data_IF_274361649923
#
_entry.id   IF_274361649923
#
_cell.length_a   1.000
_cell.length_b   1.000
_cell.length_c   1.000
_cell.angle_alpha   90.00
_cell.angle_beta   90.00
_cell.angle_gamma   90.00
#
_symmetry.space_group_name_H-M   'P 1'
#
loop_
_entity.id
_entity.type
_entity.pdbx_description
1 polymer ?
#
# COMPACT_ATOMS: atom_id res chain seq x y z
N UNK A 1 -3.97 1.42 -22.70
CA UNK A 1 -4.34 2.98 -21.58
C UNK A 1 -3.97 1.84 -19.99
N UNK A 2 -2.97 2.55 -19.17
CA UNK A 2 -2.84 2.34 -18.11
C UNK A 2 -3.31 3.31 -17.03
N UNK A 3 -3.27 2.96 -15.66
CA UNK A 3 -3.61 4.19 -14.91
C UNK A 3 -1.63 4.70 -14.46
N UNK A 4 -2.10 5.71 -14.78
CA UNK A 4 -0.41 6.40 -14.51
C UNK A 4 -0.51 6.29 -12.81
N UNK A 5 -1.43 7.08 -11.95
CA UNK A 5 -1.04 7.06 -10.77
C UNK A 5 -2.67 6.96 -9.78
N UNK A 6 -2.31 6.55 -8.80
CA UNK A 6 -3.76 7.18 -7.98
C UNK A 6 -3.39 7.00 -6.02
N UNK A 7 -4.05 7.88 -6.07
CA UNK A 7 -3.76 8.48 -4.62
C UNK A 7 -5.14 8.65 -3.37
N UNK A 8 -4.94 8.57 -2.46
CA UNK A 8 -5.52 8.67 -1.27
C UNK A 8 -5.18 10.13 -0.61
N UNK A 9 -6.51 10.68 0.71
CA UNK A 9 -5.97 11.59 1.55
C UNK A 9 -5.99 11.65 2.75
N UNK A 10 -5.39 11.34 3.67
CA UNK A 10 -5.70 11.27 5.06
C UNK A 10 -5.59 12.84 5.93
N UNK A 11 -6.73 12.47 7.32
CA UNK A 11 -5.88 13.50 7.80
C UNK A 11 -4.39 13.85 8.31
N UNK A 12 -4.35 14.88 8.74
CA UNK A 12 -2.85 15.47 8.57
C UNK A 12 -2.04 14.52 10.06
N UNK A 13 -3.17 14.46 11.18
CA UNK A 13 -2.79 13.78 12.37
C UNK A 13 -2.21 12.07 12.07
N UNK A 14 -2.65 11.75 11.15
CA UNK A 14 -2.44 10.22 10.60
C UNK A 14 -1.51 10.46 9.59
N UNK A 15 -0.76 10.81 8.73
CA UNK A 15 -0.63 11.34 7.74
C UNK A 15 0.79 10.96 7.97
N UNK A 16 1.54 10.63 8.79
CA UNK A 16 3.37 10.48 9.22
C UNK A 16 3.46 9.30 9.78
N UNK A 17 2.26 8.54 10.25
CA UNK A 17 2.33 7.11 10.82
C UNK A 17 1.94 6.28 9.52
N UNK A 18 0.68 6.41 8.99
CA UNK A 18 0.20 6.08 7.72
C UNK A 18 1.77 5.92 6.58
N UNK A 19 2.81 6.92 6.30
CA UNK A 19 3.35 6.56 5.18
C UNK A 19 4.60 6.08 5.97
N UNK A 20 4.97 5.58 7.19
CA UNK A 20 5.77 5.28 7.69
C UNK A 20 5.16 3.38 7.92
N UNK A 21 4.24 3.64 7.97
CA UNK A 21 3.69 2.05 7.95
C UNK A 21 3.86 1.83 6.35
N UNK A 22 3.90 2.40 5.38
CA UNK A 22 3.25 1.91 4.23
C UNK A 22 5.16 1.51 3.16
N UNK A 23 5.62 2.84 3.85
CA UNK A 23 7.41 2.54 3.44
C UNK A 23 8.04 0.77 3.91
N UNK A 24 7.03 0.21 5.25
CA UNK A 24 7.66 -1.14 5.82
C UNK A 24 6.56 -2.16 4.79
N UNK A 25 5.27 -1.67 4.61
CA UNK A 25 4.65 -3.17 3.94
C UNK A 25 5.17 -2.98 2.70
N UNK A 26 5.53 -1.72 1.61
CA UNK A 26 5.70 -1.62 0.01
C UNK A 26 7.49 -2.29 -0.03
N UNK A 27 8.36 -2.41 0.65
CA UNK A 27 9.28 -2.73 0.67
C UNK A 27 9.75 -3.94 -0.03
N UNK A 28 8.29 -4.95 0.65
CA UNK A 28 9.08 -5.74 0.01
C UNK A 28 8.81 -6.47 -1.56
N UNK A 29 7.71 -5.24 -1.97
CA UNK A 29 6.97 -5.19 -3.07
C UNK A 29 8.18 -4.34 -4.59
N UNK A 30 9.13 -3.83 -3.56
CA UNK A 30 10.22 -2.90 -4.59
C UNK A 30 10.12 -1.66 -4.11
N UNK A 31 8.65 -1.38 -3.84
CA UNK A 31 8.47 0.29 -4.00
C UNK A 31 9.35 0.86 -2.79
N UNK A 32 9.48 2.18 -2.84
CA UNK A 32 10.32 3.04 -1.77
C UNK A 32 9.65 4.54 -2.15
N UNK A 33 9.63 5.08 -1.38
CA UNK A 33 9.65 6.66 -1.18
C UNK A 33 10.37 7.16 -2.32
N UNK A 34 9.59 8.05 -3.22
CA UNK A 34 10.02 8.57 -4.49
C UNK A 34 10.15 9.86 -4.77
N UNK A 35 9.16 10.35 -4.37
CA UNK A 35 8.58 11.93 -4.53
C UNK A 35 7.85 12.31 -3.14
N UNK A 36 8.31 13.51 -2.70
CA UNK A 36 7.81 14.09 -0.86
C UNK A 36 7.64 15.67 -1.46
N UNK A 37 6.46 15.79 -0.82
CA UNK A 37 6.54 17.44 -0.49
C UNK A 37 5.80 17.12 1.37
N UNK A 38 7.25 17.67 2.12
CA UNK A 38 7.37 17.50 3.49
C UNK A 38 5.88 18.06 4.23
N UNK A 39 4.98 17.04 4.70
CA UNK A 39 3.87 16.82 5.29
C UNK A 39 2.50 17.26 4.55
N UNK A 40 2.86 17.48 2.73
CA UNK A 40 1.61 17.32 1.78
C UNK A 40 1.11 15.80 1.61
N UNK A 41 2.11 15.43 0.73
CA UNK A 41 2.11 14.03 0.22
C UNK A 41 3.35 13.65 -0.20
N UNK A 42 3.26 12.23 0.16
CA UNK A 42 4.41 11.39 -0.42
C UNK A 42 4.03 10.00 -1.41
N UNK A 43 5.00 10.49 -2.41
CA UNK A 43 4.49 9.45 -3.66
C UNK A 43 5.71 7.82 -3.49
N UNK A 44 5.09 6.74 -3.84
CA UNK A 44 5.54 5.25 -3.89
C UNK A 44 6.12 4.54 -5.08
N UNK A 45 6.99 4.29 -5.51
CA UNK A 45 7.04 3.27 -6.59
C UNK A 45 8.20 2.70 -7.10
N UNK A 46 8.45 1.79 -7.61
CA UNK A 46 9.56 1.17 -8.03
C UNK A 46 10.85 1.81 -8.34
N UNK A 47 11.08 3.03 -8.93
CA UNK A 47 12.25 3.47 -9.23
C UNK A 47 12.01 5.15 -8.98
N UNK A 48 13.23 5.73 -9.07
CA UNK A 48 13.58 7.02 -9.55
C UNK A 48 12.45 7.88 -10.41
N UNK A 49 11.52 8.58 -10.11
CA UNK A 49 11.05 8.89 -11.41
C UNK A 49 9.89 8.73 -11.49
N UNK A 50 9.46 7.06 -11.15
CA UNK A 50 8.24 6.04 -10.36
C UNK A 50 7.35 6.42 -9.82
N UNK A 51 6.46 6.94 -9.25
CA UNK A 51 5.25 7.28 -8.41
C UNK A 51 4.65 6.65 -8.70
N UNK A 52 3.37 5.53 -8.99
CA UNK A 52 2.22 5.53 -9.22
C UNK A 52 1.02 4.92 -8.28
N UNK A 53 1.55 5.50 -6.46
CA UNK A 53 0.87 5.27 -5.55
C UNK A 53 1.09 6.67 -4.51
N UNK A 54 -0.04 7.48 -4.29
CA UNK A 54 0.47 8.52 -3.56
C UNK A 54 -0.62 8.76 -2.16
N UNK A 55 -0.29 9.08 -1.13
CA UNK A 55 -0.79 9.56 0.12
C UNK A 55 -0.91 10.72 0.48
N UNK A 56 -1.89 11.73 0.66
CA UNK A 56 -1.59 13.12 0.81
C UNK A 56 -2.24 13.40 1.95
N UNK A 57 -2.11 14.35 2.74
CA UNK A 57 -2.58 15.05 3.82
C UNK A 57 -3.53 15.74 3.46
N UNK A 58 -4.74 15.87 4.10
CA UNK A 58 -5.97 16.75 4.02
C UNK A 58 -6.47 17.21 4.98
N UNK A 59 -7.35 18.30 5.46
CA UNK A 59 -7.63 18.95 6.36
C UNK A 59 -9.27 18.12 6.47
N UNK A 60 -9.99 17.86 7.47
CA UNK A 60 -11.07 17.44 7.66
C UNK A 60 -11.09 16.16 6.78
N UNK A 61 -9.90 15.29 6.34
CA UNK A 61 -10.53 14.51 5.70
C UNK A 61 -10.93 12.83 6.46
N UNK A 62 -11.55 12.38 6.29
CA UNK A 62 -12.51 11.69 7.13
C UNK A 62 -12.31 9.82 6.93
N UNK A 63 -11.50 9.87 5.32
CA UNK A 63 -11.34 8.86 4.84
C UNK A 63 -12.23 8.00 4.29
N UNK A 64 -12.05 7.64 2.75
CA UNK A 64 -12.92 6.56 2.03
C UNK A 64 -12.44 5.04 2.05
N UNK A 65 -12.78 4.39 1.90
CA UNK A 65 -12.93 2.94 1.89
C UNK A 65 -11.78 3.04 0.47
N UNK A 66 -10.90 2.42 0.52
CA UNK A 66 -10.26 1.85 -1.09
C UNK A 66 -9.53 0.37 -1.16
N UNK A 67 -9.78 0.07 -2.11
CA UNK A 67 -9.18 -1.51 -2.13
C UNK A 67 -8.40 -1.52 -3.53
N UNK A 68 -6.96 -1.26 -2.81
CA UNK A 68 -5.56 -1.17 -3.81
C UNK A 68 -4.73 -2.47 -3.97
N UNK A 69 -4.69 -2.93 -4.66
CA UNK A 69 -3.93 -4.27 -5.17
C UNK A 69 -2.73 -4.40 -6.06
N UNK A 70 -1.62 -4.53 -5.37
CA UNK A 70 -0.22 -4.56 -5.78
C UNK A 70 -0.06 -5.68 -6.76
N UNK A 71 0.50 -5.86 -7.25
CA UNK A 71 1.00 -7.09 -7.87
C UNK A 71 2.54 -7.42 -7.34
N UNK A 72 2.52 -8.27 -7.29
CA UNK A 72 4.16 -9.51 -6.82
C UNK A 72 4.32 -10.12 -7.99
N UNK A 73 5.85 -10.31 -7.79
CA UNK A 73 6.38 -11.09 -8.69
C UNK A 73 6.29 -12.65 -8.82
N UNK A 74 6.46 -13.19 -6.93
CA UNK A 74 5.98 -14.38 -6.61
C UNK A 74 4.98 -14.56 -5.16
N UNK A 75 4.92 -16.15 -5.03
CA UNK A 75 4.38 -16.09 -3.80
C UNK A 75 4.75 -15.41 -2.52
N UNK A 76 6.54 -16.18 -2.72
CA UNK A 76 7.01 -15.46 -1.56
C UNK A 76 7.19 -13.92 -1.39
N UNK A 77 6.69 -13.36 -2.40
CA UNK A 77 6.79 -11.85 -2.25
C UNK A 77 5.34 -11.46 -1.42
N UNK A 78 4.50 -12.28 -1.70
CA UNK A 78 3.16 -12.04 -1.45
C UNK A 78 3.03 -12.10 0.23
N UNK A 79 3.79 -13.61 0.44
CA UNK A 79 3.61 -14.05 1.78
C UNK A 79 4.73 -12.50 2.59
N UNK A 80 5.65 -12.32 1.92
CA UNK A 80 6.66 -11.19 2.56
C UNK A 80 5.91 -9.87 2.99
N UNK A 81 5.33 -9.55 1.98
CA UNK A 81 4.07 -8.31 1.79
C UNK A 81 3.72 -8.41 3.14
N UNK A 82 2.24 -9.73 3.56
CA UNK A 82 1.37 -9.91 4.73
C UNK A 82 2.26 -9.84 5.56
N UNK A 83 3.20 -10.45 5.70
CA UNK A 83 4.07 -10.83 7.55
C UNK A 83 4.75 -8.96 7.94
N UNK A 84 5.15 -8.67 7.16
CA UNK A 84 5.57 -7.18 6.94
C UNK A 84 4.52 -6.15 7.67
N UNK A 85 3.63 -6.51 6.68
CA UNK A 85 2.28 -5.16 6.72
C UNK A 85 1.94 -5.42 7.98
N UNK A 86 1.82 -6.65 8.65
CA UNK A 86 1.14 -6.74 9.69
C UNK A 86 2.16 -6.31 11.27
N UNK A 87 3.10 -6.80 10.87
CA UNK A 87 3.91 -6.48 11.86
C UNK A 87 4.63 -4.89 12.26
N UNK A 88 4.09 -4.10 10.93
CA UNK A 88 3.89 -2.68 11.22
C UNK A 88 2.96 -2.01 11.60
N UNK A 89 1.56 -2.76 12.08
CA UNK A 89 0.63 -2.51 12.32
C UNK A 89 -0.66 -2.75 12.15
N UNK A 90 -0.69 -2.69 10.17
CA UNK A 90 -1.71 -3.64 9.84
C UNK A 90 -2.57 -4.61 10.15
N UNK A 91 -3.94 -4.93 10.17
CA UNK A 91 -4.81 -5.79 10.19
C UNK A 91 -4.95 -6.70 9.27
N UNK A 92 -4.49 -7.99 9.28
CA UNK A 92 -5.31 -9.55 8.46
C UNK A 92 -6.32 -9.10 8.21
N UNK A 93 -6.32 -9.34 6.73
CA UNK A 93 -8.28 -9.38 6.23
C UNK A 93 -7.80 -10.27 5.02
N UNK A 94 -6.93 -11.62 5.13
CA UNK A 94 -7.09 -12.69 4.17
C UNK A 94 -5.35 -12.93 4.28
N UNK A 95 -5.15 -14.06 4.87
CA UNK A 95 -4.04 -15.11 4.59
C UNK A 95 -3.80 -15.12 3.38
N UNK A 96 -2.51 -15.22 3.32
CA UNK A 96 -1.39 -15.44 2.08
C UNK A 96 -2.26 -16.95 1.64
N UNK A 97 -2.51 -16.78 0.21
CA UNK A 97 -3.10 -17.99 -0.11
C UNK A 97 -3.50 -18.13 -1.81
N UNK A 98 -3.96 -19.03 -2.10
CA UNK A 98 -4.48 -19.25 -3.33
C UNK A 98 -6.32 -19.08 -3.62
N UNK A 99 -6.59 -18.27 -4.53
CA UNK A 99 -7.98 -17.66 -4.40
C UNK A 99 -8.72 -18.39 -5.67
N UNK A 100 -8.96 -18.89 -6.15
CA UNK A 100 -9.32 -19.96 -7.37
C UNK A 100 -10.59 -19.11 -7.98
N UNK A 101 -11.35 -18.73 -7.12
CA UNK A 101 -12.24 -18.34 -7.56
C UNK A 101 -12.52 -16.59 -8.04
N UNK A 102 -10.93 -16.04 -7.86
CA UNK A 102 -10.83 -15.53 -8.53
C UNK A 102 -9.51 -16.00 -10.25
N UNK A 103 -9.08 -16.86 -9.97
CA UNK A 103 -8.59 -17.51 -11.36
C UNK A 103 -7.87 -18.78 -10.97
N UNK A 104 -7.59 -19.61 -11.59
CA UNK A 104 -7.18 -21.02 -10.75
C UNK A 104 -5.75 -20.48 -10.25
N UNK A 105 -4.55 -19.49 -10.66
CA UNK A 105 -3.18 -19.14 -10.69
C UNK A 105 -3.60 -18.00 -9.17
N UNK A 106 -4.54 -17.23 -8.85
CA UNK A 106 -4.86 -16.29 -8.23
C UNK A 106 -3.87 -16.84 -6.84
N UNK A 107 -3.09 -16.20 -6.28
CA UNK A 107 -2.47 -16.31 -5.21
C UNK A 107 -2.34 -14.53 -4.17
N UNK A 108 -2.87 -14.23 -3.60
CA UNK A 108 -2.90 -13.30 -2.54
C UNK A 108 -3.16 -13.48 -1.65
N UNK A 109 -2.95 -12.22 -0.50
CA UNK A 109 -3.08 -11.62 0.74
C UNK A 109 -3.98 -10.31 1.00
N UNK A 110 -4.45 -10.10 1.79
CA UNK A 110 -5.32 -8.71 2.03
C UNK A 110 -5.15 -8.16 3.27
N UNK A 111 -4.82 -6.81 3.94
CA UNK A 111 -4.65 -6.48 4.99
C UNK A 111 -5.30 -4.97 4.51
N UNK A 112 -5.79 -4.84 5.87
CA UNK A 112 -6.10 -3.48 6.21
C UNK A 112 -5.12 -2.29 6.47
N UNK A 113 -4.89 -1.14 6.19
CA UNK A 113 -3.89 -0.51 6.52
C UNK A 113 -4.16 0.08 8.17
N UNK A 114 -3.61 0.63 8.79
CA UNK A 114 -3.80 1.13 10.03
C UNK A 114 -5.09 2.40 10.18
N UNK A 115 -5.35 2.68 9.17
CA UNK A 115 -6.76 4.22 9.13
C UNK A 115 -7.76 3.07 8.35
N UNK A 116 -7.87 1.57 8.04
CA UNK A 116 -8.48 0.69 7.25
C UNK A 116 -8.83 0.72 5.75
#
# INVERSE_FOLDING_TARGET
MTIDHVGFAVSPSKFESLVSWYITALAPLGYAKQMEFPGQAVGFGPSEGEAPFWIAAKEDEKGVGMHLAFRAKDHETVDKFHEEAIKAGGTCNGKPGLRAQYHPNYYGAFVLDPVG
#
